data_IF_190743126116
#
_entry.id   IF_190743126116
#
_cell.length_a   1.000
_cell.length_b   1.000
_cell.length_c   1.000
_cell.angle_alpha   90.00
_cell.angle_beta   90.00
_cell.angle_gamma   90.00
#
_symmetry.space_group_name_H-M   'P 1'
#
loop_
_entity.id
_entity.type
_entity.pdbx_description
1 polymer ?
#
# COMPACT_ATOMS: atom_id res chain seq x y z
N UNK A 1 -18.23 3.61 -3.37
CA UNK A 1 -17.91 4.04 -2.11
C UNK A 1 -16.49 5.27 -1.70
N UNK A 2 -16.97 6.24 -0.88
CA UNK A 2 -15.82 6.91 -0.50
C UNK A 2 -14.65 6.38 0.46
N UNK A 3 -13.20 6.54 0.73
CA UNK A 3 -12.60 6.09 1.61
C UNK A 3 -11.40 6.75 1.92
N UNK A 4 -10.63 6.24 3.23
CA UNK A 4 -10.01 7.25 3.81
C UNK A 4 -8.47 6.18 3.75
N UNK A 5 -7.12 6.62 3.19
CA UNK A 5 -6.35 5.49 3.14
C UNK A 5 -5.26 6.17 4.26
N UNK A 6 -4.73 5.69 5.20
CA UNK A 6 -3.67 6.08 5.73
C UNK A 6 -2.48 4.84 5.96
N UNK A 7 -1.08 5.17 5.26
CA UNK A 7 0.19 4.03 5.39
C UNK A 7 0.96 4.81 6.41
N UNK A 8 1.44 3.81 7.81
CA UNK A 8 2.45 4.43 8.96
C UNK A 8 2.91 3.20 8.45
N UNK A 9 4.46 3.84 8.41
CA UNK A 9 5.36 2.87 8.78
C UNK A 9 6.08 3.26 10.05
N UNK A 10 6.81 1.81 10.75
CA UNK A 10 7.53 1.87 11.88
C UNK A 10 8.73 1.43 11.41
N UNK A 11 9.85 2.46 11.21
CA UNK A 11 11.48 2.70 11.41
C UNK A 11 12.09 3.43 10.86
N UNK A 12 13.49 3.39 10.46
CA UNK A 12 14.18 4.55 10.26
C UNK A 12 14.10 4.84 8.58
N UNK A 13 13.45 5.70 8.23
CA UNK A 13 12.92 6.06 7.03
C UNK A 13 13.03 6.90 6.42
N UNK A 14 13.91 7.89 5.78
CA UNK A 14 14.26 9.23 5.38
C UNK A 14 14.08 9.42 4.25
N UNK A 15 12.79 9.82 3.96
CA UNK A 15 11.87 10.78 2.33
C UNK A 15 11.43 11.53 2.77
N UNK A 16 11.03 12.37 0.63
CA UNK A 16 9.90 12.58 0.93
C UNK A 16 9.75 12.12 -0.58
N UNK A 17 8.62 11.15 -0.68
CA UNK A 17 8.28 11.08 -1.63
C UNK A 17 6.70 11.04 -2.35
N UNK A 18 6.13 11.29 -3.14
CA UNK A 18 4.74 11.27 -3.79
C UNK A 18 4.36 10.10 -4.74
N UNK A 19 3.31 9.19 -4.74
CA UNK A 19 3.12 8.59 -5.70
C UNK A 19 1.83 9.22 -6.38
N UNK A 20 1.89 9.61 -7.66
CA UNK A 20 0.69 10.17 -8.46
C UNK A 20 0.01 8.74 -9.21
N UNK A 21 -1.52 8.62 -9.46
CA UNK A 21 -2.09 7.78 -9.94
C UNK A 21 -1.06 6.24 -9.50
N UNK A 22 -1.45 5.93 -8.04
CA UNK A 22 -1.64 4.85 -7.73
C UNK A 22 -2.61 3.89 -8.70
N UNK A 23 -2.87 2.54 -8.88
CA UNK A 23 -3.75 1.83 -9.13
C UNK A 23 -3.22 0.08 -8.14
N UNK A 24 -4.77 0.14 -7.85
CA UNK A 24 -4.43 -1.23 -6.33
C UNK A 24 -5.57 -2.25 -6.92
N UNK A 25 -4.88 -3.36 -7.18
CA UNK A 25 -5.67 -4.60 -7.04
C UNK A 25 -6.37 -5.37 -5.98
N UNK A 26 -7.43 -5.45 -6.36
CA UNK A 26 -8.00 -6.24 -4.53
C UNK A 26 -8.03 -8.05 -5.40
N UNK A 27 -7.78 -8.99 -4.56
CA UNK A 27 -7.97 -10.38 -4.93
C UNK A 27 -8.84 -10.94 -3.67
N UNK A 28 -9.64 -11.86 -4.00
CA UNK A 28 -10.41 -12.54 -2.41
C UNK A 28 -11.58 -11.85 -1.65
N UNK A 29 -12.03 -10.69 -2.78
CA UNK A 29 -13.32 -9.87 -2.19
C UNK A 29 -14.62 -10.28 -2.31
N UNK A 30 -14.75 -10.83 -1.20
CA UNK A 30 -16.60 -11.24 -1.68
C UNK A 30 -17.44 -10.09 -1.28
N UNK A 31 -17.63 -9.00 -0.85
CA UNK A 31 -17.90 -7.71 -0.60
C UNK A 31 -16.85 -6.75 -0.42
N UNK A 32 -17.61 -5.43 -0.91
CA UNK A 32 -16.75 -4.63 -0.98
C UNK A 32 -16.52 -3.90 0.88
N UNK A 33 -17.10 -4.27 1.39
CA UNK A 33 -17.04 -4.32 2.81
C UNK A 33 -15.19 -4.86 3.17
N UNK A 34 -15.02 -5.89 2.70
CA UNK A 34 -13.56 -6.91 2.77
C UNK A 34 -12.65 -5.76 2.42
N UNK A 35 -12.19 -4.88 1.56
CA UNK A 35 -11.40 -3.62 1.33
C UNK A 35 -10.75 -2.93 2.03
N UNK A 36 -11.91 -3.35 3.45
CA UNK A 36 -11.51 -2.04 4.53
C UNK A 36 -10.86 -3.10 5.61
N UNK A 37 -10.23 -2.44 6.38
CA UNK A 37 -9.29 -3.13 7.62
C UNK A 37 -7.72 -2.67 6.82
N UNK A 38 -7.15 -3.15 8.33
CA UNK A 38 -5.47 -2.91 7.97
C UNK A 38 -5.03 -4.09 7.34
N UNK A 39 -3.92 -3.65 6.05
CA UNK A 39 -2.93 -4.45 5.74
C UNK A 39 -1.51 -4.31 6.05
N UNK A 40 -0.67 -5.63 6.34
CA UNK A 40 0.52 -5.68 6.13
C UNK A 40 1.58 -5.86 5.16
N UNK A 41 2.56 -5.40 4.64
CA UNK A 41 2.82 -5.87 3.64
C UNK A 41 3.35 -6.93 4.06
N UNK A 42 2.57 -7.72 2.53
CA UNK A 42 2.93 -9.00 2.14
C UNK A 42 4.78 -9.30 1.80
N UNK A 43 5.32 -10.55 1.63
CA UNK A 43 6.58 -10.85 1.63
C UNK A 43 7.09 -10.96 -0.33
N UNK A 44 6.18 -10.43 -1.01
CA UNK A 44 6.23 -10.38 -2.12
C UNK A 44 7.04 -8.88 -2.58
N UNK A 45 8.52 -8.87 -2.57
CA UNK A 45 9.20 -8.09 -2.76
C UNK A 45 9.10 -7.78 -4.44
N UNK A 46 8.16 -6.82 -4.58
CA UNK A 46 8.39 -6.14 -6.41
C UNK A 46 9.09 -4.96 -6.05
N UNK A 47 10.47 -5.19 -6.57
CA UNK A 47 11.29 -4.15 -6.54
C UNK A 47 10.90 -3.35 -7.28
N UNK A 48 11.67 -2.29 -6.45
CA UNK A 48 11.97 -0.80 -7.41
C UNK A 48 12.41 -0.83 -8.60
N UNK A 49 11.30 -0.41 -9.36
CA UNK A 49 11.69 -0.14 -10.43
C UNK A 49 11.71 1.12 -11.16
N UNK A 50 12.73 1.27 -12.04
CA UNK A 50 13.40 2.83 -12.16
C UNK A 50 12.85 4.11 -12.46
N UNK A 51 11.14 3.89 -12.03
CA UNK A 51 10.60 5.36 -11.94
C UNK A 51 9.10 4.72 -11.06
N UNK A 52 8.77 3.35 -10.66
CA UNK A 52 7.89 3.33 -10.06
C UNK A 52 7.50 1.83 -9.04
N UNK A 53 6.81 2.38 -8.09
CA UNK A 53 7.11 1.21 -6.80
C UNK A 53 5.84 -0.13 -7.08
N UNK A 54 6.12 -1.10 -6.46
CA UNK A 54 5.23 -2.29 -6.77
C UNK A 54 5.19 -2.86 -5.15
N UNK A 55 4.24 -3.04 -4.78
CA UNK A 55 4.24 -3.54 -2.94
C UNK A 55 2.93 -4.72 -3.26
N UNK A 56 3.38 -5.83 -2.53
CA UNK A 56 1.80 -6.24 -2.61
C UNK A 56 1.51 -6.77 -0.47
N UNK A 57 0.33 -6.01 -0.05
CA UNK A 57 -0.67 -5.79 1.08
C UNK A 57 -1.19 -7.51 1.36
N UNK A 58 -1.12 -7.65 2.53
CA UNK A 58 -2.13 -8.54 2.98
C UNK A 58 -3.39 -8.41 4.16
N UNK A 59 -4.13 -8.54 4.27
CA UNK A 59 -5.24 -8.60 5.75
C UNK A 59 -6.25 -10.48 5.64
N UNK A 60 -5.64 -10.88 6.08
CA UNK A 60 -6.12 -12.37 6.09
C UNK A 60 -6.27 -12.98 4.78
N UNK A 61 -7.11 -13.37 4.14
CA UNK A 61 -7.10 -14.05 2.75
C UNK A 61 -7.19 -13.08 1.87
N UNK A 62 -7.84 -11.78 2.27
CA UNK A 62 -7.88 -10.72 0.83
C UNK A 62 -6.45 -9.98 0.45
N UNK A 63 -5.85 -10.03 -0.69
CA UNK A 63 -4.69 -9.50 -0.72
C UNK A 63 -5.00 -8.48 -1.95
N UNK A 64 -4.16 -7.34 -1.55
CA UNK A 64 -3.88 -5.62 -2.54
C UNK A 64 -2.51 -5.78 -3.00
N UNK A 65 -2.43 -5.88 -4.44
CA UNK A 65 -1.42 -5.43 -5.52
C UNK A 65 -1.51 -4.21 -5.56
N UNK A 66 -0.36 -3.42 -5.17
CA UNK A 66 -0.54 -1.39 -5.52
C UNK A 66 0.57 -1.30 -6.26
N UNK A 67 0.45 -0.90 -7.55
CA UNK A 67 1.61 -0.44 -8.05
C UNK A 67 1.16 1.79 -8.56
N UNK A 68 2.02 2.45 -8.39
CA UNK A 68 1.84 3.29 -8.47
C UNK A 68 3.78 4.03 -8.96
N UNK A 69 3.51 4.63 -10.55
CA UNK A 69 4.17 5.57 -10.59
C UNK A 69 4.21 6.98 -9.26
N UNK A 70 6.07 7.18 -9.28
CA UNK A 70 6.11 8.34 -7.69
C UNK A 70 7.33 8.90 -8.27
N UNK A 71 7.37 10.21 -7.84
CA UNK A 71 8.80 10.58 -7.79
C UNK A 71 9.23 10.89 -6.24
N UNK A 72 10.54 11.06 -5.74
CA UNK A 72 10.95 11.26 -4.56
C UNK A 72 11.90 10.05 -4.10
N UNK A 73 12.65 10.22 -2.95
CA UNK A 73 13.09 9.32 -2.42
C UNK A 73 13.22 8.94 -0.94
N UNK A 74 12.91 7.30 -0.74
CA UNK A 74 12.32 6.83 0.11
C UNK A 74 13.94 5.37 0.76
N UNK A 75 14.36 6.61 1.79
CA UNK A 75 15.97 5.56 2.27
C UNK A 75 15.69 5.09 3.44
N UNK A 76 15.55 3.90 3.49
CA UNK A 76 15.30 3.62 4.85
C UNK A 76 14.65 1.77 4.62
N UNK A 77 14.26 0.90 6.00
CA UNK A 77 13.72 0.02 6.03
C UNK A 77 12.82 0.14 7.22
N UNK A 78 11.53 -0.04 6.92
CA UNK A 78 10.27 0.07 7.54
C UNK A 78 9.64 -0.81 7.52
N UNK A 79 8.51 -1.32 8.47
CA UNK A 79 7.55 -2.05 8.45
C UNK A 79 6.12 -1.16 8.17
N UNK A 80 5.72 -1.77 7.04
CA UNK A 80 4.42 -0.41 6.87
C UNK A 80 3.15 -1.24 7.36
N UNK A 81 2.00 -0.51 8.47
CA UNK A 81 0.68 -0.80 8.04
C UNK A 81 -0.02 0.03 6.70
N UNK A 82 -1.09 -0.25 5.97
CA UNK A 82 -1.80 0.12 5.05
C UNK A 82 -3.18 -0.14 5.83
N UNK A 83 -4.17 1.21 6.11
CA UNK A 83 -5.24 0.91 6.65
C UNK A 83 -6.03 2.06 5.44
N UNK A 84 -7.19 1.34 4.95
CA UNK A 84 -8.05 1.33 4.22
C UNK A 84 -9.62 1.94 5.41
N UNK A 85 -10.49 2.77 5.36
CA UNK A 85 -11.36 3.31 6.21
C UNK A 85 -12.50 3.83 4.93
N UNK A 86 -13.77 4.19 5.64
CA UNK A 86 -14.38 4.96 5.16
C UNK A 86 -14.27 6.24 5.44
N UNK A 87 -14.69 6.72 3.97
CA UNK A 87 -14.32 8.56 4.20
C UNK A 87 -15.80 9.10 4.72
N UNK A 88 -15.46 9.64 5.79
CA UNK A 88 -16.71 10.58 6.91
C UNK A 88 -17.16 11.74 5.86
#
# INVERSE_FOLDING_TARGET
MHVKITAQGVGLTAGKSRIDNGVGTFTDVHTIDDVLGSYAQGEANAGLVKSGSAQVLTKGTVSLALAGSGQGIDLGISVGKFTISRAR
#
